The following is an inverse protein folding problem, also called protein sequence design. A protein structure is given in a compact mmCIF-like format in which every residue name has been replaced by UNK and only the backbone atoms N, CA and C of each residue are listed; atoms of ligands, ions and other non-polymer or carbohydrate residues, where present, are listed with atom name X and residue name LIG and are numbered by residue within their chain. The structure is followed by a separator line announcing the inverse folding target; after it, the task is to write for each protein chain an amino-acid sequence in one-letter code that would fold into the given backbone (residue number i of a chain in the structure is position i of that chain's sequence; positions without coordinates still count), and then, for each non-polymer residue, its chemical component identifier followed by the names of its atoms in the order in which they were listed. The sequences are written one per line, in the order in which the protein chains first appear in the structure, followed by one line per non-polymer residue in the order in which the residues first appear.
data_IF_912642080044
#
_entry.id   IF_912642080044
#
_cell.length_a   1.000
_cell.length_b   1.000
_cell.length_c   1.000
_cell.angle_alpha   90.00
_cell.angle_beta   90.00
_cell.angle_gamma   90.00
#
_symmetry.space_group_name_H-M   'P 1'
#
loop_
_entity.id
_entity.type
_entity.pdbx_description
1 polymer ?
#
# COMPACT_ATOMS: atom_id res chain seq x y z
N UNK A 1 14.41 -5.96 12.79
CA UNK A 1 13.64 -6.05 11.98
C UNK A 1 12.18 -5.15 11.86
N UNK A 2 12.26 -3.97 11.11
CA UNK A 2 10.85 -3.45 11.08
C UNK A 2 9.73 -3.66 9.97
N UNK A 3 10.45 -3.99 9.10
CA UNK A 3 9.58 -4.61 7.99
C UNK A 3 8.55 -5.40 8.11
N UNK A 4 9.39 -6.60 9.11
CA UNK A 4 8.15 -8.24 8.81
C UNK A 4 7.17 -7.57 9.92
N UNK A 5 6.75 -6.21 10.63
CA UNK A 5 6.06 -5.48 11.77
C UNK A 5 4.79 -5.60 10.96
N UNK A 6 4.73 -4.95 9.49
CA UNK A 6 4.27 -4.68 8.23
C UNK A 6 3.93 -6.11 7.23
N UNK A 7 4.47 -6.68 7.38
CA UNK A 7 5.02 -7.48 6.07
C UNK A 7 5.16 -9.11 6.87
N UNK A 8 3.94 -9.97 6.41
CA UNK A 8 3.89 -11.06 7.00
C UNK A 8 5.13 -12.17 6.59
N UNK A 9 5.75 -12.91 7.67
CA UNK A 9 6.42 -13.80 7.19
C UNK A 9 5.31 -15.11 7.16
N UNK A 10 5.74 -15.87 6.23
CA UNK A 10 4.96 -17.13 5.87
C UNK A 10 6.11 -18.57 5.36
N UNK A 11 5.72 -19.47 6.12
CA UNK A 11 5.94 -21.42 5.65
C UNK A 11 5.71 -21.35 4.38
N UNK A 12 6.60 -22.15 3.64
CA UNK A 12 5.81 -22.49 2.36
C UNK A 12 6.52 -24.04 2.37
N UNK A 13 5.86 -25.20 2.85
CA UNK A 13 6.65 -26.65 2.94
C UNK A 13 6.86 -26.87 1.45
N UNK A 14 7.80 -26.87 1.18
CA UNK A 14 8.13 -27.46 -0.34
C UNK A 14 7.80 -29.38 -0.43
N UNK A 15 7.72 -30.07 -1.15
CA UNK A 15 7.23 -31.12 -1.36
C UNK A 15 8.47 -31.77 -0.78
N UNK A 16 9.47 -31.60 -0.29
CA UNK A 16 10.98 -32.23 0.40
C UNK A 16 11.01 -32.06 1.78
N UNK A 17 10.31 -31.58 2.22
CA UNK A 17 10.23 -30.97 4.05
C UNK A 17 11.35 -30.05 4.11
N UNK A 18 11.46 -29.02 3.81
CA UNK A 18 12.29 -27.58 3.30
C UNK A 18 11.49 -26.89 4.29
N UNK A 19 11.52 -26.38 5.78
CA UNK A 19 10.81 -25.03 5.96
C UNK A 19 11.92 -23.71 5.14
N UNK A 20 10.96 -23.38 4.27
CA UNK A 20 11.27 -21.72 4.11
C UNK A 20 10.57 -21.07 4.18
N UNK A 21 11.59 -19.57 4.86
CA UNK A 21 10.77 -18.94 5.25
C UNK A 21 10.70 -17.42 4.08
N UNK A 22 9.69 -16.80 3.74
CA UNK A 22 9.27 -16.13 2.54
C UNK A 22 8.55 -14.88 3.48
N UNK A 23 9.34 -13.50 3.23
CA UNK A 23 8.23 -12.52 3.47
C UNK A 23 7.66 -11.93 2.31
N UNK A 24 6.49 -11.89 2.89
CA UNK A 24 4.94 -11.47 1.51
C UNK A 24 5.47 -9.88 2.00
N UNK A 25 5.77 -9.13 1.06
CA UNK A 25 5.67 -7.77 0.80
C UNK A 25 4.09 -7.33 0.65
N UNK A 26 3.26 -7.78 -0.45
CA UNK A 26 2.18 -7.69 -0.88
C UNK A 26 0.93 -8.08 0.73
N UNK A 27 1.63 -7.97 1.85
CA UNK A 27 0.61 -8.75 2.66
C UNK A 27 -0.04 -7.77 3.87
N UNK A 28 -1.37 -7.94 3.91
CA UNK A 28 -1.86 -6.34 4.57
C UNK A 28 -2.51 -6.03 3.60
N UNK A 29 -3.72 -5.80 3.85
CA UNK A 29 -5.13 -5.33 3.13
C UNK A 29 -5.26 -4.02 3.45
N UNK A 30 -4.14 -3.33 3.27
CA UNK A 30 -4.63 -1.75 2.92
C UNK A 30 -5.41 -1.49 1.83
N UNK A 31 -6.69 -1.25 1.77
CA UNK A 31 -7.37 -0.78 0.59
C UNK A 31 -7.07 -0.79 -0.85
N UNK A 32 -6.65 -1.51 -1.75
CA UNK A 32 -6.64 -1.44 -2.74
C UNK A 32 -7.11 -0.64 -3.68
N UNK A 33 -7.73 0.23 -3.06
CA UNK A 33 -8.40 1.70 -3.68
C UNK A 33 -7.16 2.14 -4.96
N UNK A 34 -7.90 1.53 -6.00
CA UNK A 34 -6.79 2.05 -7.45
C UNK A 34 -6.39 3.76 -7.56
N UNK A 35 -7.99 4.67 -6.85
CA UNK A 35 -8.19 5.55 -6.74
C UNK A 35 -6.93 6.48 -5.83
N UNK A 36 -6.08 5.81 -5.13
CA UNK A 36 -5.50 6.26 -4.06
C UNK A 36 -4.02 5.88 -4.31
N UNK A 37 -3.04 7.12 -4.15
CA UNK A 37 -1.76 6.88 -4.64
C UNK A 37 -0.31 7.03 -3.27
N UNK A 38 -0.33 6.46 -2.96
CA UNK A 38 0.50 6.52 -1.71
C UNK A 38 1.79 4.92 -2.31
N UNK A 39 3.12 5.75 -1.95
CA UNK A 39 4.54 5.07 -2.02
C UNK A 39 5.39 4.92 -0.64
N UNK A 40 5.50 3.91 -0.01
CA UNK A 40 6.91 3.99 1.15
C UNK A 40 7.85 4.58 0.84
N UNK A 41 8.53 3.92 -0.34
CA UNK A 41 9.91 4.59 -0.75
C UNK A 41 9.94 6.29 -0.83
N UNK A 42 9.00 6.99 -1.46
CA UNK A 42 8.83 8.66 -1.43
C UNK A 42 9.32 8.78 0.05
N UNK A 43 8.67 8.44 0.66
CA UNK A 43 8.16 8.96 2.00
C UNK A 43 9.41 8.55 2.99
N UNK A 44 10.09 7.26 2.91
CA UNK A 44 11.27 6.35 3.77
C UNK A 44 12.21 7.35 3.19
N UNK A 45 12.84 7.81 2.06
CA UNK A 45 13.88 8.64 1.47
C UNK A 45 14.67 10.44 2.19
N UNK A 46 12.59 10.80 2.17
CA UNK A 46 12.74 12.01 3.10
C UNK A 46 12.56 12.14 4.09
N UNK A 47 11.88 11.15 4.73
CA UNK A 47 12.22 10.91 6.36
C UNK A 47 13.11 10.17 7.32
N UNK A 48 14.08 9.62 6.63
CA UNK A 48 14.68 8.40 6.67
C UNK A 48 14.82 6.97 7.73
N UNK A 49 15.45 6.22 7.72
CA UNK A 49 14.89 4.69 7.38
C UNK A 49 15.54 4.22 8.81
N UNK A 50 15.77 5.09 9.78
CA UNK A 50 15.86 5.09 11.70
C UNK A 50 14.36 4.58 12.26
N UNK A 51 14.28 5.80 12.03
CA UNK A 51 12.28 5.47 12.44
C UNK A 51 11.33 6.20 11.36
N UNK A 52 11.60 5.54 10.40
CA UNK A 52 10.60 5.76 9.35
C UNK A 52 8.82 5.34 9.24
N UNK A 53 9.14 4.08 10.28
CA UNK A 53 7.87 3.92 10.11
C UNK A 53 6.96 4.71 11.32
N UNK A 54 7.39 4.43 12.99
CA UNK A 54 6.53 5.62 13.53
C UNK A 54 6.26 7.60 13.28
N UNK A 55 6.95 7.80 11.93
CA UNK A 55 6.72 8.95 11.46
C UNK A 55 4.81 8.62 11.20
N UNK A 56 4.52 7.33 10.74
CA UNK A 56 3.64 7.92 10.04
C UNK A 56 2.52 6.65 10.77
N UNK A 57 2.85 5.53 11.60
CA UNK A 57 2.42 4.38 12.26
C UNK A 57 2.48 4.56 13.85
N UNK A 58 0.93 4.93 14.39
CA UNK A 58 1.23 4.39 15.49
C UNK A 58 1.58 2.67 16.24
N UNK A 59 1.94 2.59 16.88
CA UNK A 59 2.14 0.73 17.30
C UNK A 59 0.28 0.14 18.10
N UNK A 60 0.19 -1.22 17.64
CA UNK A 60 -0.90 -1.46 18.21
C UNK A 60 -0.46 -2.25 19.55
N UNK A 61 -0.26 -1.98 21.27
CA UNK A 61 0.18 -2.73 21.72
C UNK A 61 -1.03 -3.69 22.27
N UNK A 62 -2.12 -3.81 22.01
CA UNK A 62 -3.27 -4.70 22.26
C UNK A 62 -2.79 -6.43 21.65
N UNK A 63 -2.87 -6.24 20.41
CA UNK A 63 -2.10 -6.96 19.17
C UNK A 63 -0.82 -8.05 19.73
N UNK A 64 -1.78 -9.32 19.40
CA UNK A 64 -0.81 -10.60 20.15
C UNK A 64 0.09 -10.59 18.72
N UNK A 65 0.86 -9.52 17.98
CA UNK A 65 2.13 -9.86 17.10
C UNK A 65 2.83 -11.24 16.98
N UNK A 66 3.10 -11.30 18.48
CA UNK A 66 4.09 -12.29 18.41
C UNK A 66 3.26 -13.66 18.07
N UNK A 67 2.02 -14.21 18.43
CA UNK A 67 1.40 -15.11 17.69
C UNK A 67 1.24 -15.35 16.63
N UNK A 68 1.88 -14.45 15.19
CA UNK A 68 2.28 -14.21 14.05
C UNK A 68 2.89 -15.45 13.75
N UNK A 69 3.98 -15.83 14.33
CA UNK A 69 5.14 -16.33 14.01
C UNK A 69 5.32 -17.90 14.91
N UNK A 70 3.86 -18.53 15.36
CA UNK A 70 3.78 -19.79 16.18
C UNK A 70 3.89 -20.58 14.46
N UNK A 71 3.04 -20.47 13.84
CA UNK A 71 2.72 -21.17 12.68
C UNK A 71 3.14 -21.01 11.34
N UNK A 72 3.69 -19.68 11.24
CA UNK A 72 3.73 -18.87 9.92
C UNK A 72 2.30 -18.91 8.98
N UNK A 73 1.51 -19.24 9.47
CA UNK A 73 0.27 -19.17 8.72
C UNK A 73 -0.09 -17.40 8.60
N UNK A 74 -0.31 -17.55 7.11
CA UNK A 74 -0.55 -16.05 6.67
C UNK A 74 -1.98 -15.16 7.64
N UNK A 75 -3.06 -16.22 7.40
CA UNK A 75 -4.26 -15.97 7.88
C UNK A 75 -4.37 -15.63 9.36
N UNK A 76 -3.09 -16.08 10.12
CA UNK A 76 -3.06 -15.41 11.62
C UNK A 76 -2.27 -14.53 11.90
N UNK A 77 -1.63 -13.82 11.00
CA UNK A 77 -0.72 -12.81 11.20
C UNK A 77 -1.44 -11.65 11.25
N UNK A 78 -1.02 -11.15 11.99
CA UNK A 78 -1.32 -9.21 12.09
C UNK A 78 0.16 -8.26 12.43
N UNK A 79 -0.95 -7.26 12.05
CA UNK A 79 0.62 -6.15 11.96
C UNK A 79 0.38 -5.43 13.74
N UNK A 80 1.44 -5.24 14.32
CA UNK A 80 1.90 -4.32 15.30
C UNK A 80 1.38 -2.65 15.41
N UNK A 81 1.07 -2.81 14.16
CA UNK A 81 0.53 -1.07 13.78
C UNK A 81 -0.42 -0.84 13.37
N UNK A 82 -1.33 0.60 13.77
CA UNK A 82 -2.61 0.73 13.53
C UNK A 82 -2.78 1.72 11.88
N UNK A 83 -3.57 0.93 10.98
CA UNK A 83 -3.63 1.83 10.01
C UNK A 83 -4.09 3.13 10.23
N UNK A 84 -2.93 3.99 9.10
CA UNK A 84 -2.73 5.05 8.54
C UNK A 84 -4.51 5.78 8.73
N UNK A 85 -4.65 7.43 9.25
CA UNK A 85 -6.13 7.90 8.34
C UNK A 85 -5.21 8.98 7.83
N UNK A 86 -6.48 9.77 7.18
CA UNK A 86 -5.92 11.16 6.26
C UNK A 86 -4.95 12.40 7.18
N UNK A 87 -5.91 12.47 8.40
CA UNK A 87 -5.01 12.95 9.42
C UNK A 87 -3.53 13.05 9.39
N UNK A 88 -2.72 11.76 9.24
CA UNK A 88 -1.34 11.53 9.37
C UNK A 88 -0.71 12.19 8.26
N UNK A 89 -1.28 11.74 7.07
CA UNK A 89 -0.91 12.55 6.11
C UNK A 89 -1.19 14.17 6.07
N UNK A 90 -1.96 14.94 6.76
CA UNK A 90 -2.01 15.96 6.87
C UNK A 90 -1.05 16.66 7.74
N UNK A 91 -0.38 15.67 8.48
CA UNK A 91 0.67 16.16 9.05
C UNK A 91 1.72 17.19 8.69
N UNK A 92 1.99 16.43 7.69
CA UNK A 92 3.38 16.76 6.64
C UNK A 92 2.68 17.57 5.51
N UNK A 93 1.17 16.85 4.98
CA UNK A 93 0.80 17.39 3.65
C UNK A 93 -0.28 18.39 4.05
N UNK A 94 -0.27 19.84 3.96
CA UNK A 94 -0.73 21.49 4.28
C UNK A 94 -0.60 22.57 3.57
N UNK A 95 -1.74 23.05 3.67
CA UNK A 95 -1.26 24.22 2.65
C UNK A 95 -0.08 24.79 2.80
N UNK A 96 0.59 25.25 3.94
CA UNK A 96 1.74 25.79 4.50
C UNK A 96 3.11 24.93 4.41
N UNK A 97 3.21 23.73 4.28
CA UNK A 97 3.71 22.88 4.26
C UNK A 97 4.14 22.07 2.67
N UNK A 98 3.76 20.57 2.60
CA UNK A 98 3.24 20.09 1.30
C UNK A 98 2.26 20.46 1.08
N UNK A 99 2.08 20.97 -0.45
CA UNK A 99 0.99 21.07 -1.01
C UNK A 99 -0.36 20.03 -0.79
N UNK A 100 -1.38 19.86 -0.09
CA UNK A 100 -2.19 19.13 0.25
C UNK A 100 -3.49 19.20 -1.24
N UNK A 101 -2.84 19.08 -2.17
CA UNK A 101 -4.20 18.78 -3.20
C UNK A 101 -4.44 17.28 -3.60
N UNK A 102 -5.95 17.85 -3.73
CA UNK A 102 -6.53 16.48 -4.09
C UNK A 102 -5.85 15.31 -4.73
N UNK A 103 -5.31 15.98 -5.85
CA UNK A 103 -4.74 14.93 -6.62
C UNK A 103 -3.28 14.47 -6.50
N UNK A 104 -3.17 14.92 -5.39
CA UNK A 104 -1.79 13.89 -4.86
C UNK A 104 -1.97 13.12 -4.54
N UNK A 105 -2.76 12.74 -3.84
CA UNK A 105 -3.44 11.43 -3.17
C UNK A 105 -4.56 10.41 -4.32
N UNK A 106 -5.30 11.42 -4.59
CA UNK A 106 -6.32 10.89 -5.70
C UNK A 106 -6.35 10.99 -6.79
N UNK A 107 -6.62 9.86 -7.88
CA UNK A 107 -5.99 9.97 -9.11
C UNK A 107 -7.86 9.92 -9.86
N UNK A 108 -8.21 10.48 -10.37
CA UNK A 108 -9.55 10.97 -10.93
C UNK A 108 -10.33 10.46 -12.07
N UNK A 109 -9.07 10.21 -12.79
CA UNK A 109 -9.25 9.44 -14.33
C UNK A 109 -8.64 8.29 -14.48
N UNK A 110 -8.37 7.22 -13.33
CA UNK A 110 -7.78 6.14 -14.08
C UNK A 110 -8.27 4.92 -14.77
N UNK A 111 -9.29 5.30 -15.35
CA UNK A 111 -10.73 4.78 -16.33
C UNK A 111 -11.05 6.13 -17.02
N UNK A 112 -10.45 6.60 -17.77
CA UNK A 112 -11.10 7.52 -18.77
C UNK A 112 -11.63 6.85 -19.60
N UNK A 113 -13.40 6.65 -20.00
CA UNK A 113 -14.41 6.04 -20.60
C UNK A 113 -13.83 6.82 -22.26
N UNK A 114 -13.73 8.54 -22.34
CA UNK A 114 -13.77 8.70 -23.69
C UNK A 114 -12.35 9.17 -24.70
N UNK A 115 -11.30 8.05 -24.00
CA UNK A 115 -9.98 7.93 -24.61
C UNK A 115 -10.45 6.35 -25.62
N UNK A 116 -11.81 5.81 -24.84
CA UNK A 116 -11.72 4.64 -25.91
C UNK A 116 -13.17 4.82 -27.17
N UNK A 117 -13.55 6.11 -27.05
CA UNK A 117 -14.84 6.22 -27.64
C UNK A 117 -14.46 6.67 -29.10
N UNK A 118 -13.08 8.21 -28.55
CA UNK A 118 -12.56 8.60 -29.82
C UNK A 118 -12.04 7.77 -30.65
N UNK A 119 -10.95 6.89 -30.12
CA UNK A 119 -10.34 5.96 -30.76
C UNK A 119 -10.98 5.30 -32.02
N UNK A 120 -12.76 4.97 -31.26
CA UNK A 120 -13.59 3.48 -32.20
C UNK A 120 -14.01 4.92 -33.42
N UNK A 121 -14.13 6.41 -32.94
CA UNK A 121 -14.48 6.93 -34.11
C UNK A 121 -13.39 7.64 -35.43
N UNK A 122 -12.25 7.38 -34.50
CA UNK A 122 -11.20 7.60 -35.51
C UNK A 122 -10.85 6.35 -36.53
N UNK A 123 -11.38 5.08 -36.12
CA UNK A 123 -11.59 4.27 -37.11
C UNK A 123 -12.40 3.24 -38.15
N UNK A 124 -13.60 4.58 -37.70
CA UNK A 124 -14.42 4.74 -39.25
C UNK A 124 -14.08 5.78 -39.96
N UNK A 125 -13.98 5.86 -41.42
CA UNK A 125 -13.70 6.44 -41.98
C UNK A 125 -15.55 7.49 -42.14
N UNK A 126 -15.72 8.94 -42.17
CA UNK A 126 -16.91 9.85 -42.28
C UNK A 126 -17.31 9.21 -43.54
N UNK A 127 -18.77 8.31 -43.54
CA UNK A 127 -19.16 7.57 -44.62
C UNK A 127 -19.64 9.18 -45.32
N UNK A 128 -19.28 8.97 -46.66
CA UNK A 128 -19.69 10.28 -47.91
C UNK A 128 -20.82 9.72 -47.80
N UNK A 129 -21.71 10.85 -47.73
CA UNK A 129 -23.13 11.20 -47.95
C UNK A 129 -22.56 11.82 -49.54
#
# INVERSE_FOLDING_TARGET
GGCIKCHAVTSNKDLKHHFQLKVNWNYGKVSDSPYVRYKHEDHIDILGTKSSCLNCHTLNTEVDYMASFKDYDPGNWVSNFESIRKETCSQCHSETQINLECQRCHIYHLKPSFKKEMLAVKADPPSST
#
